data_IF_694940441192
#
_entry.id   IF_694940441192
#
_cell.length_a   1.000
_cell.length_b   1.000
_cell.length_c   1.000
_cell.angle_alpha   90.00
_cell.angle_beta   90.00
_cell.angle_gamma   90.00
#
_symmetry.space_group_name_H-M   'P 1'
#
loop_
_entity.id
_entity.type
_entity.pdbx_description
1 polymer ?
#
# COMPACT_ATOMS: atom_id res chain seq x y z
N UNK A 1 17.90 14.93 -12.17
CA UNK A 1 17.83 13.96 -13.04
C UNK A 1 17.29 12.38 -12.21
N UNK A 2 16.13 12.24 -12.43
CA UNK A 2 15.71 11.10 -11.43
C UNK A 2 16.21 9.85 -12.25
N UNK A 3 17.14 8.89 -11.13
CA UNK A 3 17.51 7.93 -12.07
C UNK A 3 16.19 6.90 -11.91
N UNK A 4 16.69 6.30 -13.19
CA UNK A 4 15.73 5.38 -13.86
C UNK A 4 16.10 4.16 -12.64
N UNK A 5 15.96 3.79 -11.99
CA UNK A 5 16.18 3.04 -10.90
C UNK A 5 15.34 1.59 -11.76
N UNK A 6 16.24 0.22 -12.11
CA UNK A 6 15.81 -0.94 -12.99
C UNK A 6 14.42 -1.29 -12.18
N UNK A 7 13.48 -2.36 -12.28
CA UNK A 7 12.40 -2.57 -11.71
C UNK A 7 12.49 -3.67 -10.94
N UNK A 8 13.99 -4.59 -10.86
CA UNK A 8 14.77 -5.45 -10.71
C UNK A 8 15.08 -5.12 -9.11
N UNK A 9 15.63 -3.69 -9.41
CA UNK A 9 15.98 -3.40 -8.29
C UNK A 9 15.33 -3.00 -6.99
N UNK A 10 14.15 -2.21 -7.32
CA UNK A 10 13.49 -1.68 -6.27
C UNK A 10 12.08 -2.84 -5.42
N UNK A 11 12.37 -2.77 -4.39
CA UNK A 11 11.95 -3.01 -3.32
C UNK A 11 10.47 -2.64 -2.70
N UNK A 12 9.62 -3.13 -3.10
CA UNK A 12 7.94 -2.90 -2.76
C UNK A 12 7.79 -4.02 -1.20
N UNK A 13 7.49 -3.58 -0.66
CA UNK A 13 6.73 -4.07 0.65
C UNK A 13 5.42 -3.74 1.02
N UNK A 14 4.75 -4.42 1.84
CA UNK A 14 3.13 -4.25 2.07
C UNK A 14 3.50 -2.75 2.24
N UNK A 15 3.93 -1.91 3.18
CA UNK A 15 3.27 -0.88 3.57
C UNK A 15 3.11 -0.35 2.51
N UNK A 16 4.32 -0.24 1.26
CA UNK A 16 4.02 0.64 0.11
C UNK A 16 2.76 0.26 -0.83
N UNK A 17 2.57 -1.27 -0.86
CA UNK A 17 1.27 -1.71 -1.15
C UNK A 17 -0.03 -1.27 -0.74
N UNK A 18 -0.30 -1.20 0.50
CA UNK A 18 -1.34 -0.59 1.45
C UNK A 18 -1.45 0.45 1.21
N UNK A 19 -0.40 1.58 1.13
CA UNK A 19 -0.32 3.08 1.23
C UNK A 19 -0.68 3.45 -0.04
N UNK A 20 -0.19 2.66 -1.32
CA UNK A 20 -0.79 2.92 -2.39
C UNK A 20 -2.13 2.95 -2.86
N UNK A 21 -2.53 1.24 -2.29
CA UNK A 21 -3.88 1.21 -2.61
C UNK A 21 -4.58 1.81 -2.09
N UNK A 22 -4.53 2.05 -0.87
CA UNK A 22 -5.93 3.51 -0.71
C UNK A 22 -5.37 4.69 -0.60
N UNK A 23 -4.32 5.11 -1.16
CA UNK A 23 -4.35 6.29 -2.31
C UNK A 23 -4.78 6.16 -3.32
N UNK A 24 -5.07 5.07 -4.06
CA UNK A 24 -5.30 4.61 -5.25
C UNK A 24 -7.38 4.62 -4.96
N UNK A 25 -7.75 4.33 -4.03
CA UNK A 25 -8.92 4.15 -3.74
C UNK A 25 -9.31 5.43 -3.43
N UNK A 26 -8.86 6.23 -2.60
CA UNK A 26 -9.21 7.48 -2.23
C UNK A 26 -9.14 8.28 -3.74
N UNK A 27 -8.47 8.12 -4.34
CA UNK A 27 -8.74 8.86 -5.76
C UNK A 27 -9.36 8.31 -7.20
N UNK A 28 -10.00 7.39 -6.75
CA UNK A 28 -11.40 6.61 -7.70
C UNK A 28 -12.63 6.92 -6.93
N UNK A 29 -12.55 7.59 -5.41
CA UNK A 29 -14.31 7.50 -4.70
C UNK A 29 -13.81 9.48 -4.84
N UNK A 30 -12.96 10.28 -5.82
CA UNK A 30 -13.14 11.45 -6.33
C UNK A 30 -12.31 12.55 -4.90
N UNK A 31 -11.62 11.56 -4.44
CA UNK A 31 -10.94 12.60 -3.39
C UNK A 31 -9.54 13.34 -3.65
N UNK A 32 -9.70 14.24 -3.15
CA UNK A 32 -8.13 15.43 -3.56
C UNK A 32 -7.33 14.10 -3.51
N UNK A 33 -6.02 14.92 -4.56
CA UNK A 33 -4.86 14.38 -4.47
C UNK A 33 -3.71 14.47 -3.11
N UNK A 34 -3.96 15.30 -2.30
CA UNK A 34 -2.95 15.45 -1.03
C UNK A 34 -3.99 14.94 0.01
N UNK A 35 -5.28 14.84 -0.07
CA UNK A 35 -5.76 13.92 1.31
C UNK A 35 -5.99 12.66 0.28
N UNK A 36 -6.00 11.46 -0.86
CA UNK A 36 -5.87 10.93 -0.65
C UNK A 36 -4.50 10.32 -0.28
N UNK A 37 -3.48 10.86 -0.44
CA UNK A 37 -2.35 10.56 0.06
C UNK A 37 -1.75 10.46 1.54
N UNK A 38 -2.47 10.91 2.20
CA UNK A 38 -2.77 11.24 3.52
C UNK A 38 -3.62 9.88 3.79
N UNK A 39 -4.88 9.39 3.17
CA UNK A 39 -5.19 8.34 3.62
C UNK A 39 -4.46 7.27 3.25
N UNK A 40 -3.17 7.00 2.26
CA UNK A 40 -2.99 6.49 1.84
C UNK A 40 -1.31 5.92 3.07
N UNK A 41 -0.97 7.08 3.79
CA UNK A 41 0.05 7.07 4.56
C UNK A 41 -0.91 6.62 6.14
N UNK A 42 -1.83 6.85 6.55
CA UNK A 42 -3.11 6.54 7.64
C UNK A 42 -3.32 5.12 7.24
N UNK A 43 -3.37 4.66 6.35
CA UNK A 43 -3.82 3.15 6.63
C UNK A 43 -2.78 2.28 6.44
N UNK A 44 -1.17 2.45 6.21
CA UNK A 44 -0.03 1.98 6.08
C UNK A 44 0.48 2.53 7.48
N UNK A 45 0.31 3.45 7.87
CA UNK A 45 0.85 3.26 10.09
C UNK A 45 -0.31 2.57 10.51
N UNK A 46 -1.35 2.73 10.37
CA UNK A 46 -2.61 1.74 11.59
C UNK A 46 -2.36 0.32 10.63
N UNK A 47 -2.36 0.06 9.59
CA UNK A 47 -2.32 -1.21 9.35
C UNK A 47 -0.82 -1.86 10.10
N UNK A 48 0.13 -1.26 9.87
CA UNK A 48 1.48 -1.48 10.95
C UNK A 48 1.16 -2.06 11.92
N UNK A 49 0.46 -0.68 13.07
CA UNK A 49 -0.02 -0.74 14.25
C UNK A 49 -0.80 -1.95 14.89
N UNK A 50 -1.60 -2.04 14.05
CA UNK A 50 -3.07 -3.20 14.32
C UNK A 50 -2.30 -4.61 14.67
N UNK A 51 -0.99 -4.81 13.76
CA UNK A 51 -0.49 -5.86 13.56
C UNK A 51 0.28 -6.51 14.95
N UNK A 52 1.49 -4.80 15.30
CA UNK A 52 1.94 -5.04 16.26
C UNK A 52 1.23 -5.12 17.35
N UNK A 53 0.08 -4.71 17.96
CA UNK A 53 -0.75 -5.05 18.92
C UNK A 53 -1.45 -6.54 19.16
N UNK A 54 -1.39 -7.27 18.07
CA UNK A 54 -1.07 -8.77 18.07
C UNK A 54 0.05 -9.82 18.61
N UNK A 55 1.14 -9.36 18.92
CA UNK A 55 2.16 -10.05 19.97
C UNK A 55 2.25 -9.74 21.27
N UNK A 56 1.45 -10.55 21.90
CA UNK A 56 1.38 -10.72 23.15
C UNK A 56 0.27 -10.04 24.21
N UNK A 57 -0.10 -11.02 25.00
CA UNK A 57 -0.85 -10.93 26.13
C UNK A 57 -1.39 -10.06 26.89
N UNK A 58 -2.73 -9.70 27.54
CA UNK A 58 -3.13 -9.35 28.50
C UNK A 58 -4.11 -7.71 28.79
N UNK A 59 -5.22 -7.97 28.99
CA UNK A 59 -5.51 -6.22 28.90
C UNK A 59 -5.48 -6.06 30.27
N UNK A 60 -4.41 -4.82 30.82
CA UNK A 60 -4.24 -4.63 32.27
C UNK A 60 -3.35 -3.19 31.85
N UNK A 61 -4.07 -1.98 32.21
CA UNK A 61 -4.31 -0.90 32.99
C UNK A 61 -2.81 0.02 32.51
N UNK A 62 -2.21 -0.29 32.00
CA UNK A 62 -0.56 0.21 31.88
C UNK A 62 -0.57 1.20 30.33
N UNK A 63 -1.64 1.32 29.87
CA UNK A 63 -1.89 1.38 28.33
C UNK A 63 -1.72 2.48 27.89
N UNK A 64 -2.33 3.24 28.89
CA UNK A 64 -2.80 4.73 28.72
C UNK A 64 -1.66 5.96 29.28
N UNK A 65 -0.59 5.08 29.99
CA UNK A 65 0.38 6.57 30.32
C UNK A 65 1.36 6.40 29.56
N UNK A 66 1.59 5.00 28.23
CA UNK A 66 2.36 5.25 27.57
C UNK A 66 1.93 5.91 26.18
N UNK A 67 0.76 5.86 26.07
CA UNK A 67 0.11 6.21 25.14
C UNK A 67 0.36 7.59 24.53
N UNK A 68 0.21 8.34 25.84
CA UNK A 68 -0.03 10.02 25.98
C UNK A 68 1.41 10.28 25.77
N UNK A 69 2.52 9.67 26.24
CA UNK A 69 3.70 10.36 26.43
C UNK A 69 4.30 9.68 24.55
N UNK A 70 3.62 8.91 24.25
CA UNK A 70 4.06 8.73 22.78
C UNK A 70 3.40 9.79 21.72
N UNK A 71 2.54 9.89 22.00
CA UNK A 71 1.61 11.46 21.58
C UNK A 71 1.94 12.59 20.81
N UNK A 72 2.70 13.01 22.57
CA UNK A 72 3.34 14.22 21.92
C UNK A 72 4.40 14.50 21.61
N UNK A 73 5.51 13.37 20.93
CA UNK A 73 6.48 13.36 20.40
C UNK A 73 6.79 12.88 19.42
N UNK A 74 5.82 12.28 19.00
CA UNK A 74 5.67 11.97 16.88
C UNK A 74 4.45 11.78 16.73
N UNK A 75 3.68 13.09 16.67
CA UNK A 75 2.82 14.02 15.68
C UNK A 75 3.73 13.77 14.65
N UNK A 76 4.57 13.02 14.28
CA UNK A 76 4.56 12.85 12.15
C UNK A 76 3.51 13.29 11.84
N UNK A 77 3.35 14.62 11.34
CA UNK A 77 2.26 15.51 10.88
C UNK A 77 2.17 14.50 9.35
N UNK A 78 1.14 13.72 9.22
CA UNK A 78 1.31 12.45 8.48
C UNK A 78 0.54 13.10 7.01
N UNK A 79 1.39 14.00 6.22
CA UNK A 79 1.21 14.83 5.28
C UNK A 79 1.19 14.12 4.12
N UNK A 80 0.88 14.50 3.00
CA UNK A 80 0.74 14.32 1.50
C UNK A 80 2.25 13.85 1.25
N UNK A 81 3.44 15.36 1.54
CA UNK A 81 5.02 14.74 1.39
C UNK A 81 5.26 13.52 2.04
N UNK A 82 4.70 13.41 3.13
CA UNK A 82 5.29 11.97 3.77
C UNK A 82 4.94 11.02 3.27
N UNK A 83 4.20 10.83 2.24
CA UNK A 83 3.73 10.20 1.31
C UNK A 83 4.98 9.49 0.22
N UNK A 84 4.62 11.16 -0.28
CA UNK A 84 5.99 11.50 -1.73
C UNK A 84 7.16 10.92 -1.20
N UNK A 85 7.65 11.22 -0.23
CA UNK A 85 9.23 10.92 0.61
C UNK A 85 9.04 9.19 0.71
N UNK A 86 8.20 8.86 1.38
CA UNK A 86 8.00 7.38 1.97
C UNK A 86 8.17 6.03 0.84
N UNK A 87 7.04 6.51 -0.49
CA UNK A 87 6.94 5.38 -1.17
C UNK A 87 6.90 6.02 -2.83
N UNK A 88 6.80 7.54 -2.88
CA UNK A 88 6.59 7.74 -4.49
C UNK A 88 7.87 7.82 -4.92
N UNK A 89 8.63 9.00 -3.55
CA UNK A 89 10.25 8.68 -4.23
C UNK A 89 10.84 7.47 -4.29
N UNK A 90 10.94 6.86 -3.06
CA UNK A 90 11.60 5.44 -2.80
C UNK A 90 11.38 4.82 -3.74
N UNK A 91 10.51 4.57 -4.68
CA UNK A 91 9.92 4.26 -6.27
C UNK A 91 11.12 4.90 -7.82
N UNK A 92 10.40 6.68 -7.15
CA UNK A 92 10.58 7.39 -8.17
C UNK A 92 10.21 7.18 -9.30
N UNK A 93 10.46 6.97 -10.92
CA UNK A 93 10.11 7.15 -11.69
C UNK A 93 8.75 6.14 -11.91
N UNK A 94 8.78 4.54 -11.77
CA UNK A 94 8.36 3.44 -11.59
C UNK A 94 6.99 3.77 -10.91
N UNK A 95 6.94 4.08 -9.80
CA UNK A 95 5.25 4.86 -8.91
C UNK A 95 4.32 5.43 -9.42
N UNK A 96 4.78 6.71 -10.48
CA UNK A 96 3.91 7.46 -11.68
C UNK A 96 3.81 6.07 -12.95
N UNK A 97 4.75 5.44 -13.28
CA UNK A 97 4.67 5.17 -14.50
C UNK A 97 4.30 3.67 -14.47
N UNK A 98 4.58 2.82 -13.83
CA UNK A 98 3.60 1.47 -13.59
C UNK A 98 2.96 1.38 -12.09
N UNK A 99 3.90 1.53 -10.69
CA UNK A 99 2.63 0.98 -10.28
C UNK A 99 1.27 1.67 -9.48
N UNK A 100 1.07 2.77 -9.68
CA UNK A 100 0.11 3.65 -9.48
C UNK A 100 -0.95 3.35 -10.51
N UNK A 101 -0.60 2.98 -12.04
CA UNK A 101 -1.90 3.01 -12.82
C UNK A 101 -2.04 1.64 -12.56
N UNK A 102 -1.08 0.75 -12.43
CA UNK A 102 -1.44 -0.75 -11.88
C UNK A 102 -2.82 -0.99 -10.56
N UNK A 103 -2.17 -0.19 -10.00
CA UNK A 103 -2.94 -0.32 -8.56
C UNK A 103 -4.22 0.34 -8.93
N UNK A 104 -4.14 1.32 -9.64
CA UNK A 104 -5.59 1.99 -10.21
C UNK A 104 -6.66 0.92 -10.63
N UNK A 105 -5.77 0.35 -11.72
CA UNK A 105 -6.40 -0.60 -12.42
C UNK A 105 -6.81 -1.57 -11.76
N UNK A 106 -6.25 -2.46 -10.43
CA UNK A 106 -6.63 -3.09 -9.61
C UNK A 106 -7.81 -3.08 -8.82
N UNK A 107 -8.09 -1.73 -8.06
CA UNK A 107 -8.93 -1.26 -7.62
C UNK A 107 -10.34 -0.87 -8.05
N UNK A 108 -9.96 -0.22 -9.63
CA UNK A 108 -11.16 -0.08 -10.46
C UNK A 108 -11.99 -1.95 -10.88
N UNK A 109 -11.21 -2.76 -11.02
CA UNK A 109 -11.79 -3.89 -11.08
C UNK A 109 -12.23 -4.69 -9.64
N UNK A 110 -12.39 -3.78 -8.97
CA UNK A 110 -13.05 -4.57 -7.31
C UNK A 110 -12.07 -5.36 -6.57
N UNK A 111 -10.79 -5.20 -7.38
CA UNK A 111 -10.06 -6.31 -5.73
C UNK A 111 -9.78 -5.01 -4.62
N UNK A 112 -10.01 -6.31 -3.34
CA UNK A 112 -10.05 -6.40 -1.98
C UNK A 112 -8.49 -5.98 -1.69
N UNK A 113 -7.57 -5.28 -0.79
CA UNK A 113 -6.12 -5.29 -0.50
C UNK A 113 -6.05 -6.37 -0.22
N UNK A 114 -6.92 -7.65 0.51
CA UNK A 114 -6.33 -9.38 0.23
C UNK A 114 -6.23 -9.92 -0.93
N UNK A 115 -7.03 -9.51 -1.74
CA UNK A 115 -6.86 -9.91 -2.95
C UNK A 115 -5.51 -9.64 -3.53
N UNK A 116 -5.68 -8.52 -3.48
CA UNK A 116 -4.43 -7.39 -4.37
C UNK A 116 -2.91 -8.49 -3.50
N UNK A 117 -2.80 -8.42 -2.47
CA UNK A 117 -1.73 -9.20 -2.02
C UNK A 117 -1.62 -10.64 -1.84
N UNK A 118 -2.39 -11.30 -2.43
CA UNK A 118 -2.57 -12.72 -2.83
C UNK A 118 -2.13 -12.97 -4.39
N UNK A 119 -2.55 -11.51 -4.83
CA UNK A 119 -2.15 -11.33 -6.48
C UNK A 119 -0.86 -11.18 -6.60
N UNK A 120 -0.13 -10.43 -5.78
CA UNK A 120 1.07 -9.59 -6.23
C UNK A 120 1.95 -11.20 -5.13
N UNK A 121 1.72 -12.07 -4.72
CA UNK A 121 1.74 -13.10 -4.02
C UNK A 121 3.37 -12.12 -2.72
N UNK A 122 2.68 -11.74 -2.15
CA UNK A 122 3.46 -11.28 -1.09
C UNK A 122 3.73 -11.45 0.26
N UNK A 123 4.60 -12.15 0.85
CA UNK A 123 5.41 -13.26 1.52
C UNK A 123 4.61 -12.77 3.02
N UNK A 124 3.98 -13.41 3.91
CA UNK A 124 3.14 -12.84 5.00
C UNK A 124 3.96 -12.53 5.92
N UNK A 125 4.95 -12.66 6.24
CA UNK A 125 6.48 -12.34 6.78
C UNK A 125 6.81 -11.08 6.81
N UNK A 126 6.82 -10.36 8.06
CA UNK A 126 7.44 -8.96 8.38
C UNK A 126 8.15 -8.41 7.72
N UNK A 127 8.45 -7.47 6.94
CA UNK A 127 9.73 -6.90 6.33
C UNK A 127 9.88 -7.43 4.83
N UNK A 128 9.30 -8.78 4.54
CA UNK A 128 9.34 -9.46 3.09
C UNK A 128 8.80 -7.90 1.80
N UNK A 129 9.53 -8.17 1.19
CA UNK A 129 9.40 -7.41 -0.02
C UNK A 129 9.60 -8.03 -1.40
N UNK A 130 8.66 -8.02 -2.29
CA UNK A 130 8.93 -8.00 -4.05
C UNK A 130 9.79 -7.17 -4.93
N UNK A 131 10.24 -7.77 -5.73
CA UNK A 131 10.76 -6.49 -6.74
C UNK A 131 9.79 -6.13 -7.60
N UNK A 132 9.90 -4.76 -7.86
CA UNK A 132 8.98 -4.11 -8.95
C UNK A 132 8.39 -4.74 -10.28
N UNK A 133 9.54 -6.12 -10.71
CA UNK A 133 9.18 -6.85 -11.99
C UNK A 133 8.66 -7.60 -11.06
N UNK A 134 8.94 -8.22 -10.30
CA UNK A 134 7.45 -9.34 -10.03
C UNK A 134 6.60 -8.88 -9.69
N UNK A 135 6.09 -7.28 -8.94
CA UNK A 135 4.33 -6.81 -8.98
C UNK A 135 3.95 -6.41 -10.64
N UNK A 136 4.72 -6.12 -11.79
CA UNK A 136 4.65 -6.09 -13.17
C UNK A 136 4.04 -7.55 -13.98
N UNK A 137 4.96 -8.06 -13.58
CA UNK A 137 4.70 -9.52 -13.76
C UNK A 137 3.50 -10.08 -13.55
N UNK A 138 3.15 -10.34 -12.47
CA UNK A 138 1.80 -10.55 -11.77
C UNK A 138 0.85 -9.90 -12.02
N UNK A 139 0.83 -8.63 -12.08
CA UNK A 139 -0.48 -7.89 -12.26
C UNK A 139 -0.82 -8.04 -13.82
N UNK A 140 0.33 -7.74 -14.77
CA UNK A 140 0.17 -7.96 -15.90
C UNK A 140 -0.38 -9.16 -16.55
N UNK A 141 0.14 -10.19 -15.95
CA UNK A 141 -0.76 -11.88 -16.26
C UNK A 141 -2.14 -11.61 -15.38
N UNK A 142 -2.57 -11.13 -14.62
CA UNK A 142 -3.79 -11.20 -14.14
C UNK A 142 -4.63 -10.26 -15.22
N UNK A 143 -3.78 -9.10 -15.58
CA UNK A 143 -4.82 -8.58 -16.61
C UNK A 143 -5.09 -9.07 -18.47
N UNK A 144 -3.93 -9.81 -18.10
CA UNK A 144 -3.25 -10.33 -20.12
C UNK A 144 -4.22 -11.64 -19.66
N UNK A 145 -4.77 -12.08 -18.32
CA UNK A 145 -5.63 -13.67 -18.06
C UNK A 145 -7.10 -12.84 -18.02
N UNK A 146 -7.35 -11.87 -17.69
CA UNK A 146 -8.85 -11.00 -17.90
C UNK A 146 -9.14 -10.56 -19.10
N UNK A 147 -7.94 -10.64 -20.01
CA UNK A 147 -8.63 -10.27 -21.20
C UNK A 147 -8.54 -11.38 -22.48
N UNK A 148 -8.44 -12.76 -21.69
CA UNK A 148 -8.83 -14.19 -22.42
C UNK A 148 -10.32 -15.13 -21.69
N UNK A 149 -11.05 -14.42 -20.72
CA UNK A 149 -12.01 -15.35 -20.33
C UNK A 149 -13.02 -14.44 -19.26
N UNK A 150 -14.07 -14.61 -19.48
CA UNK A 150 -15.26 -13.81 -19.01
C UNK A 150 -15.25 -13.51 -16.85
N UNK A 151 -15.20 -12.38 -16.46
CA UNK A 151 -15.73 -12.11 -15.30
C UNK A 151 -16.58 -12.82 -15.20
N UNK A 152 -16.84 -12.89 -14.19
CA UNK A 152 -17.92 -12.81 -13.18
C UNK A 152 -17.68 -12.43 -11.48
N UNK A 153 -18.05 -11.15 -11.42
CA UNK A 153 -18.61 -10.93 -10.06
C UNK A 153 -19.98 -9.79 -9.93
N UNK A 154 -20.94 -10.89 -10.12
CA UNK A 154 -22.47 -11.17 -9.62
C UNK A 154 -21.50 -10.74 -8.35
N UNK A 155 -22.29 -9.71 -7.60
CA UNK A 155 -22.52 -8.92 -6.26
C UNK A 155 -24.07 -9.67 -6.20
N UNK A 156 -24.34 -10.20 -5.22
CA UNK A 156 -25.41 -10.93 -4.05
C UNK A 156 -25.71 -10.13 -2.82
#
# INVERSE_FOLDING_TARGET
MAKKQPPKDMSIGKFDILATYAYAEALLDGVDEDEAKQRGMVAAVMGAKAKLGRTGGSPTDDHKARKEAAEKKKKTTITAESFDRQVADKMGVFFGKTFLPAMKRLVKAGLSYDEVKKLVKIPTTWGAKITGEQFEERTADYFGRAKKGPTPRSKE
#
